data_IF_728820347843
#
_entry.id   IF_728820347843
#
_cell.length_a   1.000
_cell.length_b   1.000
_cell.length_c   1.000
_cell.angle_alpha   90.00
_cell.angle_beta   90.00
_cell.angle_gamma   90.00
#
_symmetry.space_group_name_H-M   'P 1'
#
loop_
_entity.id
_entity.type
_entity.pdbx_description
1 polymer ?
#
# COMPACT_ATOMS: atom_id res chain seq x y z
N UNK A 1 -7.85 -5.24 16.59
CA UNK A 1 -8.09 -4.03 16.11
C UNK A 1 -9.13 -4.33 15.95
N UNK A 2 -10.09 -4.58 15.63
CA UNK A 2 -11.45 -4.12 15.11
C UNK A 2 -12.36 -4.56 16.34
N UNK A 3 -12.10 -4.53 16.91
CA UNK A 3 -13.11 -4.30 18.38
C UNK A 3 -12.44 -2.49 18.81
N UNK A 4 -10.90 -2.38 18.78
CA UNK A 4 -11.27 -0.89 18.84
C UNK A 4 -11.67 -0.14 18.19
N UNK A 5 -11.86 -0.38 16.82
CA UNK A 5 -12.29 0.71 15.94
C UNK A 5 -13.52 0.70 15.82
N UNK A 6 -14.55 -0.15 16.73
CA UNK A 6 -16.10 0.02 16.81
C UNK A 6 -16.47 0.70 18.22
N UNK A 7 -15.34 1.31 18.70
CA UNK A 7 -15.32 2.14 20.01
C UNK A 7 -16.36 3.56 19.94
N UNK A 8 -17.45 2.95 20.50
CA UNK A 8 -18.18 4.38 19.93
C UNK A 8 -17.88 5.77 21.05
N UNK A 9 -16.56 5.63 21.83
CA UNK A 9 -16.23 6.73 22.80
C UNK A 9 -14.93 7.39 22.00
N UNK A 10 -14.78 6.32 20.80
CA UNK A 10 -13.04 6.73 19.94
C UNK A 10 -13.61 7.57 18.42
N UNK A 11 -12.64 8.36 17.72
CA UNK A 11 -13.02 9.04 16.87
C UNK A 11 -13.11 8.31 15.63
N UNK A 12 -13.01 7.03 15.79
CA UNK A 12 -12.68 6.19 14.40
C UNK A 12 -13.92 5.83 13.05
N UNK A 13 -15.14 6.24 13.90
CA UNK A 13 -16.03 6.35 12.70
C UNK A 13 -16.44 7.43 12.25
N UNK A 14 -15.94 8.51 13.07
CA UNK A 14 -16.48 9.89 12.73
C UNK A 14 -15.35 11.06 11.87
N UNK A 15 -14.13 10.31 12.10
CA UNK A 15 -12.67 11.57 11.60
C UNK A 15 -12.15 10.33 11.05
N UNK A 16 -11.06 11.00 9.99
CA UNK A 16 -10.65 9.69 8.96
C UNK A 16 -9.41 9.63 10.14
N UNK A 17 -9.24 8.50 10.32
CA UNK A 17 -8.08 7.88 11.32
C UNK A 17 -6.70 6.80 10.02
N UNK A 18 -5.32 7.12 10.91
CA UNK A 18 -4.45 6.26 10.05
C UNK A 18 -3.90 5.35 10.95
N UNK A 19 -4.09 4.24 10.64
CA UNK A 19 -3.03 3.55 11.45
C UNK A 19 -1.81 3.30 10.52
N UNK A 20 -0.38 3.27 11.24
CA UNK A 20 0.84 2.44 11.01
C UNK A 20 1.06 1.65 10.89
N UNK A 21 1.39 0.24 10.89
CA UNK A 21 2.30 -1.15 10.82
C UNK A 21 3.13 -1.44 10.35
N UNK A 22 3.69 -2.44 10.83
CA UNK A 22 4.84 -3.27 10.60
C UNK A 22 4.00 -4.34 9.57
N UNK A 23 5.12 -5.10 8.81
CA UNK A 23 4.79 -6.30 7.50
C UNK A 23 3.97 -7.42 8.16
N UNK A 24 4.01 -7.86 9.20
CA UNK A 24 3.08 -8.71 9.80
C UNK A 24 1.35 -8.19 9.27
N UNK A 25 1.21 -7.22 9.04
CA UNK A 25 0.08 -6.76 8.88
C UNK A 25 -0.75 -5.91 7.41
N UNK A 26 0.90 -6.58 7.07
CA UNK A 26 0.37 -6.51 5.12
C UNK A 26 -0.22 -7.84 4.79
N UNK A 27 -0.77 -8.56 5.42
CA UNK A 27 -1.83 -9.73 5.21
C UNK A 27 -3.01 -9.63 4.88
N UNK A 28 -3.97 -10.60 4.00
CA UNK A 28 -5.47 -10.93 3.84
C UNK A 28 -5.89 -10.71 4.87
N UNK A 29 -5.67 -11.74 5.83
CA UNK A 29 -6.64 -11.68 7.01
C UNK A 29 -6.60 -10.44 7.48
N UNK A 30 -5.38 -9.76 7.88
CA UNK A 30 -5.10 -8.08 8.72
C UNK A 30 -6.19 -7.14 7.95
N UNK A 31 -6.01 -7.49 6.37
CA UNK A 31 -6.35 -5.94 6.01
C UNK A 31 -8.19 -6.23 5.60
N UNK A 32 -8.43 -7.68 5.46
CA UNK A 32 -9.76 -7.80 4.78
C UNK A 32 -10.78 -7.14 5.95
N UNK A 33 -10.91 -7.46 7.20
CA UNK A 33 -12.00 -6.79 7.91
C UNK A 33 -11.83 -4.96 8.23
N UNK A 34 -10.53 -4.95 8.30
CA UNK A 34 -10.34 -3.53 8.02
C UNK A 34 -11.19 -2.25 6.98
N UNK A 35 -11.08 -3.16 6.11
CA UNK A 35 -12.58 -2.48 5.13
C UNK A 35 -13.77 -1.79 5.51
N UNK A 36 -14.17 -2.62 6.54
CA UNK A 36 -15.80 -2.79 7.18
C UNK A 36 -15.42 -0.94 7.09
N UNK A 37 -14.55 -0.13 7.88
CA UNK A 37 -14.09 0.88 8.63
C UNK A 37 -13.96 2.40 7.50
N UNK A 38 -15.12 2.84 7.26
CA UNK A 38 -14.59 3.65 5.81
C UNK A 38 -13.96 4.89 6.33
N UNK A 39 -14.00 4.94 7.39
CA UNK A 39 -12.72 6.29 8.06
C UNK A 39 -11.57 5.94 8.35
N UNK A 40 -11.42 4.80 7.90
CA UNK A 40 -10.12 4.24 8.68
C UNK A 40 -8.79 3.65 7.37
N UNK A 41 -8.00 3.87 7.48
CA UNK A 41 -6.63 3.64 6.46
C UNK A 41 -5.61 3.35 7.08
N UNK A 42 -4.95 2.31 6.60
CA UNK A 42 -3.91 1.55 7.12
C UNK A 42 -2.91 1.51 6.12
N UNK A 43 -1.35 2.44 6.75
CA UNK A 43 -0.31 2.13 5.70
C UNK A 43 0.56 1.32 6.66
N UNK A 44 0.90 0.39 6.18
CA UNK A 44 1.42 -1.22 6.74
C UNK A 44 2.95 -1.02 5.36
N UNK A 45 3.98 -1.57 6.13
CA UNK A 45 5.23 -1.60 5.45
C UNK A 45 5.02 -3.10 4.55
N UNK A 46 5.31 -3.54 4.05
CA UNK A 46 5.43 -5.04 3.08
C UNK A 46 6.47 -5.45 3.13
N UNK A 47 6.20 -6.53 2.92
CA UNK A 47 7.63 -7.40 2.81
C UNK A 47 8.47 -7.34 1.01
N UNK A 48 9.75 -7.45 0.66
CA UNK A 48 10.48 -7.12 -0.50
C UNK A 48 10.26 -8.46 -1.38
N UNK A 49 9.16 -9.56 -0.91
CA UNK A 49 9.10 -10.74 -1.59
C UNK A 49 8.00 -11.06 -1.77
N UNK A 50 6.86 -9.90 -2.12
CA UNK A 50 5.65 -10.04 -1.83
C UNK A 50 5.31 -9.68 -4.06
N UNK A 51 4.06 -10.35 -4.14
CA UNK A 51 3.35 -10.27 -5.33
C UNK A 51 1.93 -9.48 -5.35
N UNK A 52 1.72 -9.04 -6.02
CA UNK A 52 0.73 -8.12 -6.70
C UNK A 52 0.33 -8.34 -8.06
N UNK A 53 -1.32 -7.77 -8.18
CA UNK A 53 -1.35 -7.47 -9.04
C UNK A 53 -2.44 -6.11 -9.60
N UNK A 54 -2.45 -5.79 -10.77
CA UNK A 54 -3.48 -5.05 -11.38
C UNK A 54 -4.45 -5.46 -11.12
N UNK A 55 -5.43 -4.46 -11.07
CA UNK A 55 -7.28 -4.68 -11.14
C UNK A 55 -6.96 -4.89 -12.97
N UNK A 56 -7.96 -6.17 -13.14
CA UNK A 56 -8.41 -6.24 -14.68
C UNK A 56 -9.88 -5.67 -14.96
N UNK A 57 -9.56 -4.94 -15.98
CA UNK A 57 -10.65 -3.71 -16.35
C UNK A 57 -11.07 -3.79 -17.88
N UNK A 58 -11.90 -3.85 -18.21
CA UNK A 58 -13.19 -5.07 -17.26
C UNK A 58 -12.50 -6.34 -16.56
N UNK A 59 -13.43 -6.48 -15.76
CA UNK A 59 -13.35 -8.06 -14.90
C UNK A 59 -13.45 -9.29 -16.81
N UNK A 60 -12.43 -10.07 -16.80
CA UNK A 60 -12.83 -11.27 -17.95
C UNK A 60 -13.89 -12.14 -17.41
N UNK A 61 -15.30 -11.92 -17.67
CA UNK A 61 -16.51 -12.88 -16.94
C UNK A 61 -16.68 -14.36 -17.76
N UNK A 62 -15.26 -14.79 -18.44
CA UNK A 62 -15.33 -16.27 -19.04
C UNK A 62 -14.18 -16.75 -19.20
N UNK A 63 -12.80 -17.33 -18.93
CA UNK A 63 -11.88 -17.76 -19.66
C UNK A 63 -12.24 -19.42 -19.45
N UNK A 64 -13.40 -19.36 -20.60
CA UNK A 64 -13.84 -20.50 -21.46
C UNK A 64 -15.02 -21.55 -20.31
N UNK A 65 -16.12 -22.03 -21.10
CA UNK A 65 -17.08 -23.14 -20.56
C UNK A 65 -16.85 -22.84 -18.46
N UNK A 66 -17.69 -21.93 -18.23
CA UNK A 66 -18.04 -21.96 -16.53
C UNK A 66 -16.99 -21.39 -15.30
N UNK A 67 -16.18 -21.01 -16.32
CA UNK A 67 -14.65 -20.86 -15.29
C UNK A 67 -14.85 -19.42 -13.85
N UNK A 68 -14.58 -19.09 -13.04
CA UNK A 68 -14.93 -18.00 -12.09
C UNK A 68 -13.95 -16.74 -12.58
N UNK A 69 -14.75 -15.70 -12.58
CA UNK A 69 -14.57 -13.96 -12.90
C UNK A 69 -13.06 -13.66 -12.49
N UNK A 70 -12.55 -13.65 -13.50
CA UNK A 70 -10.87 -13.15 -13.25
C UNK A 70 -10.73 -11.62 -13.08
N UNK A 71 -10.16 -11.48 -12.06
CA UNK A 71 -10.17 -10.11 -11.44
C UNK A 71 -8.63 -9.42 -11.43
N UNK A 72 -7.45 -10.74 -11.22
CA UNK A 72 -6.40 -9.97 -11.58
C UNK A 72 -5.54 -9.82 -13.08
N UNK A 73 -5.53 -9.12 -13.05
CA UNK A 73 -4.17 -8.93 -14.46
C UNK A 73 -2.93 -8.81 -14.35
N UNK A 74 -2.46 -7.73 -14.69
CA UNK A 74 -1.07 -8.59 -14.36
C UNK A 74 -0.22 -8.42 -13.44
N UNK A 75 1.01 -8.94 -13.54
CA UNK A 75 1.66 -9.18 -11.91
C UNK A 75 2.51 -8.03 -11.89
N UNK A 76 2.34 -7.39 -10.55
CA UNK A 76 3.42 -6.61 -9.90
C UNK A 76 4.64 -7.12 -8.89
N UNK A 77 5.77 -7.63 -9.17
CA UNK A 77 6.51 -8.42 -8.50
C UNK A 77 7.82 -7.55 -7.48
N UNK A 78 7.58 -7.30 -6.36
CA UNK A 78 8.52 -6.29 -6.12
C UNK A 78 9.94 -6.83 -5.52
N UNK A 79 10.17 -7.60 -6.18
CA UNK A 79 11.75 -8.10 -6.32
C UNK A 79 12.11 -7.83 -7.81
N UNK A 80 10.88 -7.86 -8.68
CA UNK A 80 11.60 -7.91 -10.17
C UNK A 80 10.93 -6.03 -11.07
N UNK A 81 11.70 -5.26 -10.93
CA UNK A 81 11.36 -3.87 -11.65
C UNK A 81 11.00 -4.07 -12.74
N UNK A 82 11.20 -4.68 -13.70
CA UNK A 82 10.14 -5.05 -15.03
C UNK A 82 8.95 -4.96 -14.96
N UNK A 83 8.43 -5.64 -13.83
CA UNK A 83 7.17 -5.60 -13.74
C UNK A 83 6.22 -4.56 -13.01
N UNK A 84 7.14 -3.67 -12.48
CA UNK A 84 6.29 -2.20 -11.74
C UNK A 84 5.39 -1.56 -12.94
N UNK A 85 5.29 -1.00 -14.09
CA UNK A 85 5.47 -0.41 -14.96
C UNK A 85 5.65 1.00 -14.76
N UNK A 86 4.92 2.15 -15.28
CA UNK A 86 4.68 3.61 -14.86
C UNK A 86 3.81 4.16 -13.64
N UNK A 87 4.56 4.36 -12.62
CA UNK A 87 3.59 4.74 -11.26
C UNK A 87 2.61 5.92 -12.01
N UNK A 88 1.52 5.93 -11.15
CA UNK A 88 0.35 7.08 -10.91
C UNK A 88 0.80 7.98 -10.59
N UNK A 89 1.49 8.14 -9.21
CA UNK A 89 2.26 9.65 -8.88
C UNK A 89 3.69 9.44 -8.26
N UNK A 90 4.12 10.34 -8.70
CA UNK A 90 5.62 10.31 -8.80
C UNK A 90 5.98 11.48 -7.57
N UNK A 91 6.50 11.34 -6.90
CA UNK A 91 7.45 12.55 -6.05
C UNK A 91 8.40 12.77 -5.15
N UNK A 92 8.96 13.97 -5.36
CA UNK A 92 10.40 13.52 -4.61
C UNK A 92 10.09 14.62 -3.17
N UNK A 93 10.67 14.62 -2.02
CA UNK A 93 10.68 15.32 -0.70
C UNK A 93 12.62 15.61 -0.18
N UNK A 94 12.66 16.68 -0.02
CA UNK A 94 14.17 16.60 0.88
C UNK A 94 14.56 16.37 2.31
N UNK A 95 14.95 15.10 2.68
CA UNK A 95 15.14 15.10 4.11
C UNK A 95 16.24 15.09 4.68
N UNK A 96 17.09 16.11 5.67
CA UNK A 96 17.99 16.11 6.43
C UNK A 96 18.04 15.43 7.46
N UNK A 97 19.11 14.41 7.98
CA UNK A 97 19.17 13.40 9.44
C UNK A 97 19.76 14.62 10.09
N UNK A 98 19.57 14.48 11.61
CA UNK A 98 20.26 14.65 12.28
C UNK A 98 21.46 15.48 12.21
N UNK A 99 22.12 14.60 11.56
CA UNK A 99 23.69 14.90 11.14
C UNK A 99 23.90 15.78 10.49
N UNK A 100 22.69 16.18 10.33
CA UNK A 100 22.98 17.55 8.72
C UNK A 100 23.46 16.59 7.34
N UNK A 101 23.12 15.49 7.47
CA UNK A 101 23.22 15.02 5.90
C UNK A 101 22.05 15.25 5.31
N UNK A 102 22.20 15.73 4.00
CA UNK A 102 20.89 16.02 3.09
C UNK A 102 20.73 15.02 2.37
N UNK A 103 19.95 14.48 2.15
CA UNK A 103 19.14 13.30 1.60
C UNK A 103 17.82 13.60 0.35
N UNK A 104 17.69 13.21 -0.35
CA UNK A 104 16.40 12.74 -1.32
C UNK A 104 15.72 11.66 -0.99
N UNK A 105 14.81 12.18 -1.06
CA UNK A 105 13.37 10.62 -0.88
C UNK A 105 12.83 11.09 -2.27
N UNK A 106 13.13 9.48 -2.72
CA UNK A 106 11.87 9.58 -4.11
C UNK A 106 10.91 8.56 -3.54
N UNK A 107 9.83 8.82 -4.26
CA UNK A 107 8.58 8.32 -3.90
C UNK A 107 7.91 8.27 -4.88
N UNK A 108 7.21 7.08 -5.64
CA UNK A 108 6.53 6.56 -6.28
C UNK A 108 5.39 5.62 -5.81
N UNK A 109 4.07 5.97 -6.20
CA UNK A 109 2.92 5.12 -6.39
C UNK A 109 1.96 4.55 -7.32
N UNK A 110 1.56 3.36 -6.78
CA UNK A 110 0.57 2.66 -7.60
C UNK A 110 -0.92 2.33 -7.56
N UNK A 111 -1.62 2.85 -7.82
CA UNK A 111 -2.83 2.45 -7.33
C UNK A 111 -3.83 1.48 -7.21
N UNK A 112 -4.62 0.90 -6.81
CA UNK A 112 -5.95 0.02 -7.52
C UNK A 112 -5.03 -1.22 -7.75
N UNK A 113 -4.15 -1.45 -6.89
CA UNK A 113 -3.19 -2.95 -6.67
C UNK A 113 -4.18 -4.20 -5.80
N UNK A 114 -4.38 -5.10 -6.47
CA UNK A 114 -4.94 -6.08 -5.83
C UNK A 114 -3.72 -7.38 -4.95
N UNK A 115 -3.95 -7.83 -4.10
CA UNK A 115 -3.47 -8.74 -3.82
C UNK A 115 -4.25 -10.24 -3.63
N UNK A 116 -3.61 -11.73 -3.47
CA UNK A 116 -4.29 -12.54 -3.40
C UNK A 116 -5.02 -12.79 -1.80
N UNK A 117 -6.12 -12.91 -1.95
CA UNK A 117 -6.95 -13.37 -0.51
C UNK A 117 -6.67 -14.64 -0.27
N UNK A 118 -8.10 -15.20 1.04
CA UNK A 118 -8.01 -16.62 1.58
C UNK A 118 -9.58 -16.67 1.07
N UNK A 119 -10.36 -17.49 1.41
CA UNK A 119 -12.00 -18.22 1.15
C UNK A 119 -12.48 -16.72 1.87
N UNK A 120 -11.87 -17.11 2.86
CA UNK A 120 -12.48 -16.03 4.78
C UNK A 120 -11.98 -15.03 4.40
N UNK A 121 -11.46 -14.32 3.11
CA UNK A 121 -10.37 -12.81 3.37
C UNK A 121 -10.19 -12.53 1.96
N UNK A 122 -11.31 -12.49 1.48
CA UNK A 122 -10.85 -12.37 -0.14
C UNK A 122 -10.51 -11.11 -0.71
N UNK A 123 -9.91 -10.76 -1.04
CA UNK A 123 -9.16 -9.66 -1.51
C UNK A 123 -9.35 -8.64 -2.81
N UNK A 124 -10.11 -9.44 -3.56
CA UNK A 124 -10.18 -9.23 -5.25
C UNK A 124 -10.96 -7.92 -5.43
N UNK A 125 -12.25 -7.52 -4.49
CA UNK A 125 -12.66 -6.09 -4.76
C UNK A 125 -12.14 -5.22 -3.43
N UNK A 126 -10.94 -5.69 -2.71
CA UNK A 126 -10.49 -5.01 -1.87
C UNK A 126 -9.08 -4.04 -2.33
N UNK A 127 -9.24 -3.39 -4.00
CA UNK A 127 -8.06 -2.78 -4.11
C UNK A 127 -7.10 -1.73 -2.69
N UNK A 128 -6.02 -1.37 -3.30
CA UNK A 128 -5.16 -0.57 -2.59
C UNK A 128 -3.75 -0.15 -3.25
N UNK A 129 -3.55 0.76 -2.86
CA UNK A 129 -2.23 1.43 -3.01
C UNK A 129 -1.06 1.51 -3.04
N UNK A 130 -0.32 1.24 -3.52
CA UNK A 130 1.27 0.45 -2.84
C UNK A 130 2.52 2.00 -3.27
N UNK A 131 3.04 2.24 -2.23
CA UNK A 131 4.02 2.98 -2.10
C UNK A 131 5.57 2.38 -2.25
N UNK A 132 6.50 2.83 -3.32
CA UNK A 132 8.20 2.88 -3.40
C UNK A 132 8.58 3.49 -2.75
N UNK A 133 9.13 3.54 -1.41
CA UNK A 133 9.96 4.89 -0.75
C UNK A 133 11.61 4.09 -1.46
N UNK A 134 12.42 5.77 -2.09
CA UNK A 134 13.92 5.23 -1.97
C UNK A 134 14.62 6.47 -1.95
N UNK A 135 15.47 6.25 -0.72
CA UNK A 135 16.52 6.95 -0.54
C UNK A 135 17.87 7.47 -0.66
N UNK A 136 18.40 8.94 -1.62
CA UNK A 136 18.84 8.78 -2.18
C UNK A 136 19.67 9.93 -1.39
N UNK A 137 21.31 10.20 -1.35
CA UNK A 137 22.05 11.43 -0.80
C UNK A 137 22.47 12.57 -2.18
N UNK A 138 23.62 13.20 -2.12
CA UNK A 138 24.07 13.87 -2.79
C UNK A 138 24.68 13.42 -4.30
N UNK A 139 24.79 12.29 -3.82
CA UNK A 139 25.54 11.71 -5.25
C UNK A 139 24.70 11.08 -6.07
N UNK A 140 23.57 10.57 -6.11
CA UNK A 140 22.55 9.58 -6.38
C UNK A 140 22.55 8.57 -6.12
N UNK A 141 23.30 8.49 -4.85
CA UNK A 141 23.36 6.88 -4.39
C UNK A 141 22.46 6.41 -3.54
N UNK A 142 21.93 5.38 -3.77
CA UNK A 142 21.06 4.97 -2.10
C UNK A 142 21.33 4.56 -1.20
N UNK A 143 21.01 4.94 -0.27
CA UNK A 143 21.28 4.91 1.20
C UNK A 143 20.33 3.70 1.76
N UNK A 144 19.97 3.40 1.53
CA UNK A 144 19.24 1.79 1.87
C UNK A 144 19.63 1.27 0.76
N UNK A 145 19.66 -0.35 1.16
CA UNK A 145 20.15 -1.41 -0.03
C UNK A 145 18.92 -2.04 0.62
N UNK A 146 18.07 -1.73 0.87
CA UNK A 146 16.31 -2.69 0.71
C UNK A 146 15.28 -1.31 0.66
N UNK A 147 14.73 -1.49 -0.41
CA UNK A 147 13.81 -0.42 -0.63
C UNK A 147 12.87 -0.52 0.26
N UNK A 148 12.09 0.50 1.06
CA UNK A 148 10.69 0.46 1.51
C UNK A 148 9.73 0.48 0.89
N UNK A 149 8.76 -0.25 0.84
CA UNK A 149 7.60 -0.48 0.63
C UNK A 149 6.35 -0.25 1.69
N UNK A 150 5.34 0.53 1.43
CA UNK A 150 4.02 0.74 1.94
C UNK A 150 3.09 0.42 1.51
N UNK A 151 1.89 -0.32 1.93
CA UNK A 151 0.40 -0.60 1.62
C UNK A 151 -0.09 0.98 2.10
N UNK A 152 -1.20 1.77 1.24
CA UNK A 152 -2.14 2.43 1.87
C UNK A 152 -3.62 1.84 1.76
N UNK A 153 -4.12 0.99 2.72
CA UNK A 153 -5.49 0.54 2.61
C UNK A 153 -6.61 0.96 3.50
N UNK A 154 -7.85 1.04 2.19
CA UNK A 154 -8.98 1.67 3.40
C UNK A 154 -9.88 2.27 2.10
N UNK A 155 -10.96 2.82 2.79
CA UNK A 155 -12.04 3.24 1.61
C UNK A 155 -11.60 4.53 1.17
N UNK A 156 -11.51 5.35 1.95
CA UNK A 156 -10.17 6.36 1.72
C UNK A 156 -8.96 6.94 1.93
N UNK A 157 -8.62 5.80 1.58
CA UNK A 157 -6.78 5.68 1.12
C UNK A 157 -6.71 6.90 -0.14
N UNK A 158 -7.33 7.49 -0.81
CA UNK A 158 -7.08 8.66 -1.76
C UNK A 158 -6.77 9.63 -1.29
N UNK A 159 -7.54 10.19 0.09
CA UNK A 159 -6.78 11.10 0.77
C UNK A 159 -5.79 11.25 1.53
N UNK A 160 -4.77 10.18 1.48
CA UNK A 160 -3.47 9.89 2.14
C UNK A 160 -2.44 10.54 0.72
N UNK A 161 -2.02 11.32 0.72
CA UNK A 161 -0.79 11.75 -0.19
C UNK A 161 -0.12 10.92 -0.22
N UNK A 162 1.11 10.89 -0.94
CA UNK A 162 2.60 9.84 -0.89
C UNK A 162 3.16 10.48 -0.60
N UNK A 163 3.28 11.83 0.02
CA UNK A 163 4.12 12.17 0.94
C UNK A 163 3.55 11.92 2.48
N UNK A 164 2.49 12.15 2.61
CA UNK A 164 1.79 11.44 3.96
C UNK A 164 1.95 10.18 4.71
N UNK A 165 1.78 9.31 3.30
CA UNK A 165 2.06 7.95 3.98
C UNK A 165 3.48 7.54 4.29
N UNK A 166 4.25 8.19 3.22
CA UNK A 166 5.94 8.28 3.76
C UNK A 166 6.53 8.72 5.18
N UNK A 167 5.56 10.07 5.50
CA UNK A 167 6.01 10.56 6.49
C UNK A 167 5.02 10.21 7.91
N UNK A 168 4.04 9.53 7.69
CA UNK A 168 3.21 9.46 8.91
C UNK A 168 4.01 7.71 9.58
N UNK A 169 4.15 6.73 8.08
CA UNK A 169 5.18 5.33 8.65
C UNK A 169 6.50 6.21 9.26
N UNK A 170 7.19 6.75 8.59
CA UNK A 170 8.23 7.34 9.76
C UNK A 170 8.18 7.85 11.54
N UNK A 171 7.30 8.87 11.26
CA UNK A 171 7.31 8.79 12.91
C UNK A 171 6.85 7.69 13.68
N UNK A 172 6.72 6.76 13.03
CA UNK A 172 6.65 5.16 13.72
C UNK A 172 8.06 4.77 14.40
#
# INVERSE_FOLDING_TARGET
MTTLLNDADLPFDTELTVNVADSSYSKAYYLSPVRAFDNHVEVNRVAKNRKFFHLLSPPDPHPGHGGRIKHFGTAFDLKDTGTWGEPDEETEIPWETHSGRKLQVKLQRWNDLLMRGKIDAPMYEKPFDLVCCQVFDQQDKLVFKNILWLIVFGKRRCKISTAAAYETYRQR
#
